data_IF_815684210760
#
_entry.id   IF_815684210760
#
_cell.length_a   1.000
_cell.length_b   1.000
_cell.length_c   1.000
_cell.angle_alpha   90.00
_cell.angle_beta   90.00
_cell.angle_gamma   90.00
#
_symmetry.space_group_name_H-M   'P 1'
#
loop_
_entity.id
_entity.type
_entity.pdbx_description
1 polymer ?
#
# COMPACT_ATOMS: atom_id res chain seq x y z
N UNK A 1 14.21 -25.38 33.49
CA UNK A 1 13.95 -24.01 32.74
C UNK A 1 14.96 -24.59 31.23
N UNK A 2 13.58 -25.62 30.50
CA UNK A 2 14.79 -26.09 28.88
C UNK A 2 13.52 -26.02 28.36
N UNK A 3 12.16 -25.42 27.86
CA UNK A 3 10.79 -25.75 27.08
C UNK A 3 10.46 -24.83 25.76
N UNK A 4 11.28 -23.26 26.04
CA UNK A 4 11.35 -22.63 25.27
C UNK A 4 11.59 -22.36 23.60
N UNK A 5 12.67 -23.47 24.00
CA UNK A 5 13.54 -23.36 22.44
C UNK A 5 12.81 -24.26 21.46
N UNK A 6 12.17 -25.46 21.76
CA UNK A 6 11.55 -26.22 20.37
C UNK A 6 10.37 -25.16 19.77
N UNK A 7 9.90 -24.43 20.72
CA UNK A 7 8.72 -23.79 19.98
C UNK A 7 9.35 -22.52 19.65
N UNK A 8 10.04 -21.68 19.86
CA UNK A 8 10.76 -20.78 18.66
C UNK A 8 11.49 -20.99 17.66
N UNK A 9 11.90 -21.75 17.67
CA UNK A 9 12.84 -22.68 16.39
C UNK A 9 11.37 -23.31 15.38
N UNK A 10 10.24 -23.59 16.20
CA UNK A 10 9.06 -23.98 15.11
C UNK A 10 8.51 -22.97 14.69
N UNK A 11 8.12 -21.62 15.46
CA UNK A 11 7.76 -20.31 14.84
C UNK A 11 8.83 -20.10 13.78
N UNK A 12 9.69 -20.21 14.28
CA UNK A 12 10.84 -19.18 12.70
C UNK A 12 10.56 -20.08 11.31
N UNK A 13 10.73 -21.50 11.84
CA UNK A 13 10.77 -22.35 10.32
C UNK A 13 9.14 -21.78 9.68
N UNK A 14 8.58 -22.01 10.77
CA UNK A 14 6.91 -21.57 9.86
C UNK A 14 6.76 -20.29 9.22
N UNK A 15 7.18 -19.18 9.85
CA UNK A 15 8.18 -18.21 8.81
C UNK A 15 8.57 -18.45 7.88
N UNK A 16 9.29 -18.73 7.92
CA UNK A 16 10.33 -18.96 6.42
C UNK A 16 10.00 -20.10 5.07
N UNK A 17 9.31 -20.99 6.29
CA UNK A 17 8.31 -22.12 5.10
C UNK A 17 6.98 -21.36 4.31
N UNK A 18 6.15 -20.06 5.19
CA UNK A 18 4.96 -19.77 4.49
C UNK A 18 5.77 -18.40 3.30
N UNK A 19 6.81 -17.75 3.66
CA UNK A 19 7.68 -16.91 2.51
C UNK A 19 8.02 -17.73 1.51
N UNK A 20 8.54 -19.01 1.45
CA UNK A 20 9.17 -19.34 0.66
C UNK A 20 7.69 -20.35 -0.27
N UNK A 21 6.56 -20.53 0.34
CA UNK A 21 5.67 -21.08 -0.49
C UNK A 21 5.30 -19.85 -0.89
N UNK A 22 4.69 -18.76 -0.44
CA UNK A 22 4.30 -17.71 -0.94
C UNK A 22 4.82 -16.62 -1.77
N UNK A 23 6.25 -17.07 -2.53
CA UNK A 23 6.81 -16.35 -3.28
C UNK A 23 6.94 -17.50 -4.55
N UNK A 24 6.75 -18.48 -4.08
CA UNK A 24 6.31 -19.63 -5.26
C UNK A 24 5.16 -19.29 -5.59
N UNK A 25 4.15 -19.50 -4.79
CA UNK A 25 2.60 -19.34 -5.45
C UNK A 25 2.06 -18.17 -5.94
N UNK A 26 3.09 -17.11 -5.91
CA UNK A 26 2.80 -15.16 -6.62
C UNK A 26 3.21 -15.53 -7.65
N UNK A 27 4.19 -16.77 -8.29
CA UNK A 27 4.79 -16.38 -9.60
C UNK A 27 4.11 -17.75 -10.44
N UNK A 28 3.77 -18.47 -9.74
CA UNK A 28 3.40 -20.31 -10.14
C UNK A 28 1.70 -20.82 -9.89
N UNK A 29 1.57 -19.69 -8.80
CA UNK A 29 0.28 -20.39 -8.40
C UNK A 29 -1.36 -19.38 -9.22
N UNK A 30 -2.30 -19.79 -9.12
CA UNK A 30 -3.75 -19.56 -9.65
C UNK A 30 -3.48 -18.04 -8.86
N UNK A 31 -4.37 -17.29 -9.49
CA UNK A 31 -4.82 -15.56 -8.87
C UNK A 31 -4.95 -15.46 -7.37
N UNK A 32 -6.18 -16.74 -7.10
CA UNK A 32 -6.80 -16.89 -5.66
C UNK A 32 -5.89 -17.53 -4.81
N UNK A 33 -4.84 -18.14 -5.29
CA UNK A 33 -3.84 -18.81 -4.34
C UNK A 33 -2.32 -18.01 -3.94
N UNK A 34 -2.38 -17.03 -5.07
CA UNK A 34 -1.60 -15.71 -4.68
C UNK A 34 -1.61 -14.54 -3.83
N UNK A 35 -3.08 -14.90 -3.97
CA UNK A 35 -4.15 -13.34 -3.09
C UNK A 35 -3.80 -14.01 -1.73
N UNK A 36 -3.84 -15.63 -1.64
CA UNK A 36 -3.87 -15.85 0.03
C UNK A 36 -2.71 -16.00 0.32
N UNK A 37 -1.91 -16.16 -0.29
CA UNK A 37 -0.29 -16.17 0.07
C UNK A 37 0.01 -14.46 0.45
N UNK A 38 -0.50 -13.97 -0.16
CA UNK A 38 -0.25 -12.16 0.07
C UNK A 38 -0.72 -11.41 1.26
N UNK A 39 -1.94 -12.26 1.63
CA UNK A 39 -2.66 -11.61 2.48
C UNK A 39 -1.66 -12.48 4.04
N UNK A 40 -1.23 -13.49 4.08
CA UNK A 40 -0.68 -13.96 5.41
C UNK A 40 0.76 -13.41 5.17
N UNK A 41 1.70 -12.95 4.09
CA UNK A 41 2.93 -12.14 4.22
C UNK A 41 2.23 -10.61 4.79
N UNK A 42 1.29 -10.21 4.05
CA UNK A 42 1.06 -8.91 4.21
C UNK A 42 0.36 -8.53 5.65
N UNK A 43 0.09 -9.54 6.25
CA UNK A 43 -0.45 -9.97 8.06
C UNK A 43 0.84 -9.63 8.42
N UNK A 44 1.80 -10.43 8.29
CA UNK A 44 2.77 -10.78 9.20
C UNK A 44 4.01 -9.03 9.18
N UNK A 45 4.11 -8.29 7.80
CA UNK A 45 3.95 -7.00 7.35
C UNK A 45 3.45 -5.71 8.28
N UNK A 46 2.21 -5.88 8.62
CA UNK A 46 0.99 -4.82 8.89
C UNK A 46 1.53 -5.07 10.40
N UNK A 47 1.43 -5.89 11.44
CA UNK A 47 1.99 -6.21 12.41
C UNK A 47 3.17 -5.60 12.95
N UNK A 48 4.36 -5.68 11.94
CA UNK A 48 5.78 -4.89 12.04
C UNK A 48 5.70 -3.73 12.21
N UNK A 49 4.69 -2.99 10.88
CA UNK A 49 4.19 -1.42 10.90
C UNK A 49 3.65 -0.62 11.60
N UNK A 50 2.68 -1.36 12.84
CA UNK A 50 2.26 -1.32 13.97
C UNK A 50 2.36 -1.43 14.98
N UNK A 51 3.60 -2.21 15.09
CA UNK A 51 4.43 -2.45 16.52
C UNK A 51 5.63 -1.06 16.51
N UNK A 52 5.69 -0.62 15.20
CA UNK A 52 6.64 0.33 15.19
C UNK A 52 6.06 2.28 14.87
N UNK A 53 4.97 2.12 14.75
CA UNK A 53 3.78 3.22 14.62
C UNK A 53 3.27 3.23 16.41
N UNK A 54 4.01 4.56 16.96
CA UNK A 54 3.54 4.61 18.42
C UNK A 54 2.03 5.35 18.52
N UNK A 55 1.29 4.08 18.92
CA UNK A 55 -0.16 4.55 19.64
C UNK A 55 -1.44 3.72 18.07
N UNK A 56 -2.47 4.00 18.57
CA UNK A 56 -3.50 3.75 17.31
C UNK A 56 -4.41 5.24 17.69
N UNK A 57 -4.08 5.33 15.97
CA UNK A 57 -4.79 6.64 15.37
C UNK A 57 -6.25 6.94 15.81
N UNK A 58 -6.76 8.28 15.94
CA UNK A 58 -8.01 8.69 16.25
C UNK A 58 -9.47 7.79 15.73
N UNK A 59 -10.28 7.09 16.43
CA UNK A 59 -11.14 6.10 16.27
C UNK A 59 -12.23 7.19 15.23
N UNK A 60 -12.13 8.35 15.00
CA UNK A 60 -13.12 9.21 14.50
C UNK A 60 -12.58 8.83 13.00
N UNK A 61 -11.63 9.30 12.66
CA UNK A 61 -10.49 8.71 11.57
C UNK A 61 -10.62 7.44 10.68
N UNK A 62 -10.83 6.56 11.76
CA UNK A 62 -10.91 5.37 11.84
C UNK A 62 -12.36 4.85 10.97
N UNK A 63 -12.89 5.20 11.56
CA UNK A 63 -14.85 5.35 11.26
C UNK A 63 -14.77 5.91 9.93
N UNK A 64 -14.11 7.40 9.45
CA UNK A 64 -14.06 7.95 8.21
C UNK A 64 -13.67 6.68 7.03
N UNK A 65 -12.47 6.66 7.64
CA UNK A 65 -12.07 5.62 6.92
C UNK A 65 -12.80 4.54 6.42
N UNK A 66 -13.22 3.90 6.73
CA UNK A 66 -13.90 2.63 6.71
C UNK A 66 -15.28 2.60 6.12
N UNK A 67 -16.07 3.74 6.43
CA UNK A 67 -17.47 4.18 5.43
C UNK A 67 -16.55 4.57 3.90
N UNK A 68 -15.85 4.74 4.05
CA UNK A 68 -15.14 4.95 2.55
C UNK A 68 -14.52 3.72 2.06
N UNK A 69 -13.88 3.08 2.75
CA UNK A 69 -13.35 2.00 1.70
C UNK A 69 -14.51 0.89 1.91
N UNK A 70 -14.97 0.62 2.35
CA UNK A 70 -16.03 -0.44 2.48
C UNK A 70 -17.12 -0.06 0.83
N UNK A 71 -17.66 0.68 0.78
CA UNK A 71 -18.33 0.96 -0.91
C UNK A 71 -17.09 0.41 -1.89
N UNK A 72 -16.04 1.14 -1.95
CA UNK A 72 -15.30 0.63 -2.86
C UNK A 72 -14.75 -0.54 -2.62
N UNK A 73 -14.01 -1.31 -1.98
CA UNK A 73 -14.08 -2.76 -1.28
C UNK A 73 -15.46 -3.70 -2.86
N UNK A 74 -16.70 -3.31 -1.90
CA UNK A 74 -17.69 -3.84 -2.59
C UNK A 74 -17.88 -3.41 -4.32
N UNK A 75 -17.21 -3.31 -4.93
CA UNK A 75 -16.88 -2.73 -6.51
C UNK A 75 -15.84 -3.81 -6.93
N UNK A 76 -15.17 -4.16 -5.92
CA UNK A 76 -14.16 -4.99 -6.31
C UNK A 76 -14.41 -6.68 -7.08
N UNK A 77 -14.26 -6.71 -8.24
CA UNK A 77 -14.80 -7.94 -9.08
C UNK A 77 -14.31 -9.27 -8.05
N UNK A 78 -13.02 -9.37 -7.85
CA UNK A 78 -12.35 -11.11 -7.06
C UNK A 78 -12.35 -10.75 -5.94
N UNK A 79 -13.38 -11.19 -5.27
CA UNK A 79 -13.95 -11.71 -4.19
C UNK A 79 -12.69 -12.30 -2.55
N UNK A 80 -11.65 -12.74 -3.16
CA UNK A 80 -10.84 -12.86 -2.76
C UNK A 80 -10.32 -12.02 -2.30
N UNK A 81 -9.63 -10.41 -2.85
CA UNK A 81 -9.46 -9.66 -2.27
C UNK A 81 -10.15 -8.98 -0.91
N UNK A 82 -9.00 -9.09 0.03
CA UNK A 82 -9.66 -8.31 1.48
C UNK A 82 -8.74 -6.97 1.64
N UNK A 83 -9.58 -6.01 2.36
CA UNK A 83 -9.05 -4.68 2.52
C UNK A 83 -9.18 -4.32 3.78
N UNK A 84 -7.67 -3.73 4.19
CA UNK A 84 -8.04 -3.43 6.11
C UNK A 84 -7.23 -1.85 5.80
N UNK A 85 -8.10 -0.90 5.95
CA UNK A 85 -7.46 0.07 6.28
C UNK A 85 -6.77 0.27 8.06
N UNK A 86 -5.90 1.25 8.08
CA UNK A 86 -5.21 1.44 9.31
C UNK A 86 -4.96 3.05 9.25
N UNK A 87 -5.09 3.58 10.70
CA UNK A 87 -4.61 5.31 10.51
C UNK A 87 -3.36 4.76 11.07
N UNK A 88 -2.53 5.26 10.50
CA UNK A 88 -0.93 5.21 10.68
C UNK A 88 -0.71 5.95 11.87
N UNK A 89 -0.06 6.68 12.38
CA UNK A 89 0.49 7.92 13.36
C UNK A 89 1.67 8.51 12.88
N UNK A 90 1.21 9.01 11.72
CA UNK A 90 2.43 9.77 11.20
C UNK A 90 2.48 11.34 11.19
N UNK A 91 3.40 12.51 11.13
CA UNK A 91 3.26 14.04 11.26
C UNK A 91 3.31 13.77 9.57
N UNK A 92 3.66 13.05 8.66
CA UNK A 92 3.67 13.28 7.63
C UNK A 92 2.31 13.12 6.59
N UNK A 93 1.87 13.17 5.59
CA UNK A 93 0.89 12.85 5.11
C UNK A 93 1.15 11.81 4.25
N UNK A 94 0.78 10.69 4.54
CA UNK A 94 1.27 9.26 3.85
C UNK A 94 0.40 8.41 3.70
N UNK A 95 0.05 7.51 2.51
CA UNK A 95 -0.96 6.07 2.22
C UNK A 95 0.45 5.26 1.79
N UNK A 96 0.08 4.20 2.26
CA UNK A 96 1.00 3.27 1.39
C UNK A 96 -0.07 1.51 1.29
N UNK A 97 0.06 0.88 0.56
CA UNK A 97 -0.78 -0.42 0.50
C UNK A 97 0.45 -1.67 0.92
N UNK A 98 0.22 -2.21 1.68
CA UNK A 98 0.98 -3.90 2.01
C UNK A 98 0.47 -4.87 1.09
N UNK A 99 0.97 -6.06 0.68
CA UNK A 99 0.24 -7.21 0.31
C UNK A 99 -0.79 -7.39 0.53
N UNK A 100 -1.71 -8.39 0.32
CA UNK A 100 -2.79 -8.89 0.72
C UNK A 100 -4.04 -7.75 1.41
N UNK A 101 -3.93 -6.34 0.93
CA UNK A 101 -4.39 -5.50 1.02
C UNK A 101 -5.04 -4.95 2.59
N UNK A 102 -3.81 -4.73 3.25
CA UNK A 102 -3.23 -3.80 4.27
C UNK A 102 -3.02 -2.21 3.81
N UNK A 103 -4.07 -1.71 4.14
CA UNK A 103 -3.62 -0.04 3.94
C UNK A 103 -3.80 0.75 4.90
N UNK A 104 -2.23 1.46 4.81
CA UNK A 104 -2.15 2.03 5.76
C UNK A 104 -2.39 4.10 5.48
N UNK A 105 -2.50 4.99 6.62
CA UNK A 105 -3.41 6.08 6.11
C UNK A 105 -2.70 7.32 7.11
N UNK A 106 -2.30 8.36 7.38
CA UNK A 106 -1.78 8.96 7.85
C UNK A 106 -2.72 10.04 8.53
N UNK A 107 -3.00 10.30 9.94
CA UNK A 107 -3.89 11.40 10.04
C UNK A 107 -3.70 12.97 9.50
N UNK A 108 -2.48 13.40 9.23
CA UNK A 108 -1.88 14.24 8.18
C UNK A 108 -2.45 14.71 6.80
N UNK A 109 -2.80 13.12 6.27
CA UNK A 109 -3.02 12.91 4.93
C UNK A 109 -5.04 13.39 4.98
N UNK A 110 -5.35 13.04 6.42
CA UNK A 110 -7.09 13.09 6.46
C UNK A 110 -7.53 14.60 6.50
N UNK A 111 -6.23 14.96 7.36
CA UNK A 111 -6.63 16.54 7.66
C UNK A 111 -6.06 17.48 6.10
N UNK A 112 -5.32 16.87 5.47
CA UNK A 112 -4.79 17.80 4.21
C UNK A 112 -5.86 17.77 3.19
N UNK A 113 -7.03 16.20 3.18
CA UNK A 113 -8.22 16.20 2.44
C UNK A 113 -9.23 16.86 3.03
N UNK A 114 -9.29 18.02 4.00
CA UNK A 114 -10.21 18.78 5.12
C UNK A 114 -11.19 17.22 5.23
N UNK A 115 -10.66 16.38 5.29
CA UNK A 115 -12.23 14.71 5.47
C UNK A 115 -13.10 15.12 4.61
N UNK A 116 -12.86 15.24 2.92
CA UNK A 116 -13.16 15.30 1.75
C UNK A 116 -13.32 14.12 1.40
N UNK A 117 -14.66 13.20 1.44
CA UNK A 117 -14.99 11.30 1.09
C UNK A 117 -14.11 11.48 -0.22
N UNK A 118 -14.63 12.37 -1.16
CA UNK A 118 -14.01 12.18 -2.78
C UNK A 118 -12.70 12.12 -2.90
N UNK A 119 -11.74 12.79 -2.01
CA UNK A 119 -10.65 12.81 -2.13
C UNK A 119 -10.13 12.00 -1.52
N UNK A 120 -10.52 11.29 -0.56
CA UNK A 120 -10.06 10.44 0.53
C UNK A 120 -10.06 8.87 -0.49
N UNK A 121 -11.71 9.27 -1.00
CA UNK A 121 -11.89 7.84 -1.70
C UNK A 121 -10.88 7.24 -3.20
N UNK A 122 -10.33 8.70 -3.46
CA UNK A 122 -9.33 8.31 -4.69
C UNK A 122 -7.83 7.98 -3.71
N UNK A 123 -7.32 8.42 -3.24
CA UNK A 123 -6.25 7.79 -2.06
C UNK A 123 -6.78 6.37 -1.84
N UNK A 124 -7.75 5.99 -1.27
CA UNK A 124 -8.22 4.95 -0.86
C UNK A 124 -7.92 3.94 -2.14
N UNK A 125 -8.77 4.29 -3.34
CA UNK A 125 -8.62 3.44 -4.19
C UNK A 125 -7.93 3.35 -5.49
N UNK A 126 -6.59 4.53 -5.20
CA UNK A 126 -5.35 4.09 -5.85
C UNK A 126 -4.80 3.40 -4.67
N UNK A 127 -4.47 3.29 -3.65
CA UNK A 127 -3.67 2.25 -2.54
C UNK A 127 -4.75 0.39 -3.13
N UNK A 128 -6.08 0.73 -3.28
CA UNK A 128 -6.29 -0.90 -3.87
C UNK A 128 -6.14 -1.30 -4.83
N UNK A 129 -5.90 -0.10 -5.88
CA UNK A 129 -5.41 -0.44 -6.70
C UNK A 129 -4.14 -0.85 -7.32
N UNK A 130 -3.12 -1.03 -6.47
CA UNK A 130 -1.86 -1.25 -6.16
C UNK A 130 -2.18 -2.75 -5.89
N UNK A 131 -2.78 -2.97 -4.84
CA UNK A 131 -2.73 -4.36 -4.44
C UNK A 131 -3.39 -5.23 -5.43
N UNK A 132 -4.49 -4.90 -6.09
CA UNK A 132 -5.15 -5.40 -7.47
C UNK A 132 -4.16 -5.47 -8.54
N UNK A 133 -3.26 -5.09 -8.81
CA UNK A 133 -2.93 -5.05 -9.65
C UNK A 133 -1.29 -5.60 -9.54
N UNK A 134 -1.05 -5.98 -8.23
CA UNK A 134 -0.34 -6.33 -7.28
C UNK A 134 1.32 -5.75 -7.79
N UNK A 135 1.77 -4.70 -7.61
CA UNK A 135 2.30 -3.89 -8.08
C UNK A 135 3.58 -3.96 -6.77
N UNK A 136 2.89 -4.06 -5.42
CA UNK A 136 3.86 -4.34 -4.57
C UNK A 136 4.74 -5.51 -4.60
N UNK A 137 4.08 -6.69 -5.59
CA UNK A 137 4.75 -7.96 -5.88
C UNK A 137 5.70 -7.62 -6.91
N UNK A 138 5.43 -7.28 -7.93
CA UNK A 138 6.29 -6.89 -8.88
C UNK A 138 7.65 -5.88 -8.42
N UNK A 139 7.43 -5.24 -7.43
CA UNK A 139 8.66 -4.68 -6.92
C UNK A 139 9.40 -5.68 -6.05
N UNK A 140 9.07 -5.80 -5.54
CA UNK A 140 9.55 -7.13 -4.10
C UNK A 140 10.76 -8.67 -5.40
N UNK A 141 10.15 -8.52 -6.48
CA UNK A 141 10.60 -9.75 -6.82
C UNK A 141 11.78 -8.86 -8.08
N UNK A 142 11.13 -7.92 -8.11
CA UNK A 142 12.34 -7.04 -9.28
C UNK A 142 13.66 -6.93 -8.23
N UNK A 143 13.34 -6.88 -6.95
CA UNK A 143 14.51 -6.42 -6.55
C UNK A 143 15.28 -7.28 -5.72
N UNK A 144 14.57 -8.54 -5.66
CA UNK A 144 15.09 -10.40 -5.75
C UNK A 144 16.07 -10.69 -6.81
N UNK A 145 14.89 -10.28 -7.97
CA UNK A 145 16.48 -10.63 -8.68
C UNK A 145 17.64 -9.79 -9.28
N UNK A 146 17.52 -8.72 -8.66
CA UNK A 146 18.93 -7.97 -8.49
C UNK A 146 19.28 -8.80 -7.43
N UNK A 147 19.09 -8.85 -6.24
CA UNK A 147 19.94 -9.58 -5.13
C UNK A 147 20.25 -10.89 -5.39
N UNK A 148 19.36 -12.05 -6.31
CA UNK A 148 20.14 -13.29 -6.11
C UNK A 148 21.21 -13.20 -7.04
N UNK A 149 21.19 -12.77 -7.74
CA UNK A 149 22.68 -12.48 -8.60
C UNK A 149 24.04 -12.17 -7.76
N UNK A 150 23.71 -11.77 -6.26
CA UNK A 150 24.70 -11.55 -5.37
C UNK A 150 24.71 -12.44 -4.04
N UNK A 151 23.30 -13.52 -4.03
CA UNK A 151 23.46 -14.49 -3.32
C UNK A 151 24.00 -16.05 -3.70
N UNK A 152 25.42 -15.85 -3.47
CA UNK A 152 25.76 -17.04 -3.37
C UNK A 152 26.03 -18.22 -2.00
N UNK A 153 25.17 -17.32 -1.04
CA UNK A 153 25.18 -17.59 0.45
C UNK A 153 23.91 -18.56 0.77
N UNK A 154 24.36 -19.40 2.23
CA UNK A 154 23.32 -20.14 2.51
C UNK A 154 22.15 -19.46 3.41
N UNK A 155 20.59 -19.00 2.63
CA UNK A 155 19.30 -18.14 2.87
C UNK A 155 19.09 -18.30 4.18
N UNK A 156 19.72 -19.14 5.58
CA UNK A 156 19.07 -19.24 6.58
C UNK A 156 18.59 -18.39 7.93
N UNK A 157 19.62 -17.39 7.85
CA UNK A 157 19.54 -16.46 8.62
C UNK A 157 18.71 -15.06 8.64
N UNK A 158 18.15 -14.67 7.65
CA UNK A 158 17.94 -13.09 7.66
C UNK A 158 16.36 -12.52 7.20
N UNK A 159 15.63 -13.55 7.54
CA UNK A 159 14.03 -13.16 7.54
C UNK A 159 13.53 -12.17 8.33
N UNK A 160 13.79 -12.44 9.48
CA UNK A 160 13.29 -11.48 10.46
C UNK A 160 14.01 -9.92 10.27
N UNK A 161 15.16 -9.77 10.32
CA UNK A 161 15.51 -8.72 10.20
C UNK A 161 15.49 -7.70 8.73
N UNK A 162 15.25 -8.88 7.40
CA UNK A 162 14.56 -8.44 6.33
C UNK A 162 13.57 -7.86 6.23
N UNK A 163 12.08 -8.16 6.88
CA UNK A 163 10.78 -8.14 7.07
C UNK A 163 10.78 -7.00 7.90
N UNK A 164 11.90 -6.61 8.76
CA UNK A 164 12.50 -4.99 9.51
C UNK A 164 12.69 -3.93 8.50
N UNK A 165 13.81 -4.38 8.08
CA UNK A 165 14.56 -3.55 7.06
C UNK A 165 13.39 -3.46 5.57
N UNK A 166 12.67 -4.75 5.12
CA UNK A 166 11.85 -4.46 3.86
C UNK A 166 10.96 -3.36 4.27
N UNK A 167 10.49 -3.63 5.25
CA UNK A 167 9.23 -2.75 5.84
C UNK A 167 9.37 -1.05 5.99
N UNK A 168 10.72 -0.71 6.24
CA UNK A 168 10.95 0.59 6.01
C UNK A 168 11.35 1.48 5.31
N UNK A 169 12.34 -0.10 4.38
CA UNK A 169 12.96 0.67 3.00
C UNK A 169 11.81 0.71 1.99
N UNK A 170 10.65 -0.23 2.31
CA UNK A 170 9.96 -0.44 1.21
C UNK A 170 8.54 0.89 1.00
N UNK A 171 8.82 1.53 2.22
CA UNK A 171 7.93 2.61 1.74
C UNK A 171 9.07 3.65 1.02
N UNK A 172 9.96 3.53 0.88
CA UNK A 172 11.05 4.61 0.33
C UNK A 172 11.28 4.30 -1.15
N UNK A 173 11.08 2.92 -1.75
CA UNK A 173 11.20 3.05 -3.00
C UNK A 173 9.67 3.55 -3.83
N UNK A 174 9.54 4.03 -5.40
CA UNK A 174 8.71 4.54 -6.14
C UNK A 174 8.34 3.33 -6.73
N UNK A 175 7.02 3.61 -7.25
CA UNK A 175 6.44 2.61 -8.39
C UNK A 175 7.01 3.27 -9.28
N UNK A 176 7.19 2.05 -10.71
CA UNK A 176 7.12 2.93 -11.77
C UNK A 176 5.88 3.75 -12.42
N UNK A 177 6.10 4.63 -13.28
CA UNK A 177 5.53 5.38 -13.92
C UNK A 177 3.88 5.27 -14.87
N UNK A 178 4.34 3.81 -15.27
CA UNK A 178 3.24 3.00 -15.41
C UNK A 178 2.33 2.61 -14.76
N UNK A 179 3.02 1.49 -13.34
CA UNK A 179 2.17 1.63 -12.26
C UNK A 179 1.04 2.72 -11.54
N UNK A 180 1.94 3.55 -11.16
CA UNK A 180 1.03 4.72 -11.13
C UNK A 180 0.19 5.45 -11.55
N UNK A 181 0.58 5.80 -13.15
CA UNK A 181 -0.92 5.92 -14.18
C UNK A 181 -1.76 4.66 -13.92
N UNK A 182 -1.51 3.56 -13.91
CA UNK A 182 -2.36 2.54 -13.51
C UNK A 182 -3.38 2.83 -12.13
N UNK A 183 -2.79 2.88 -11.04
CA UNK A 183 -3.20 2.77 -10.19
C UNK A 183 -4.12 4.31 -10.07
N UNK A 184 -3.98 5.53 -10.55
CA UNK A 184 -4.55 6.30 -10.70
C UNK A 184 -6.07 6.48 -11.53
N UNK A 185 -6.19 5.37 -12.50
CA UNK A 185 -7.01 5.56 -13.34
C UNK A 185 -8.00 4.48 -12.35
N UNK A 186 -7.53 3.26 -12.17
CA UNK A 186 -8.12 2.15 -11.66
C UNK A 186 -8.76 2.85 -10.21
N UNK A 187 -8.00 3.60 -9.60
CA UNK A 187 -8.33 4.01 -8.17
C UNK A 187 -9.89 4.93 -8.40
N UNK A 188 -9.56 5.91 -9.22
CA UNK A 188 -10.32 6.69 -9.59
C UNK A 188 -11.53 5.87 -10.42
N UNK A 189 -11.51 5.32 -10.59
CA UNK A 189 -12.88 4.60 -11.81
C UNK A 189 -12.98 3.74 -10.30
N UNK A 190 -12.91 3.39 -9.73
CA UNK A 190 -13.23 2.43 -8.47
C UNK A 190 -14.06 3.58 -7.79
N UNK A 191 -13.41 4.86 -7.06
CA UNK A 191 -14.00 5.90 -6.61
C UNK A 191 -15.55 6.11 -7.29
N UNK A 192 -14.99 6.35 -8.59
CA UNK A 192 -16.68 6.53 -9.61
C UNK A 192 -17.90 5.64 -9.50
N UNK A 193 -17.23 4.25 -9.70
CA UNK A 193 -18.45 3.35 -9.20
C UNK A 193 -18.83 2.89 -8.21
N UNK A 194 -17.91 3.21 -6.72
CA UNK A 194 -18.83 3.32 -5.64
C UNK A 194 -19.62 4.36 -5.74
N UNK A 195 -19.64 5.55 -6.23
CA UNK A 195 -20.86 6.88 -6.28
C UNK A 195 -19.79 8.12 -5.59
N UNK A 196 -18.54 7.82 -5.39
CA UNK A 196 -17.62 9.00 -5.39
C UNK A 196 -17.48 9.72 -6.20
N UNK A 197 -17.42 11.14 -6.56
CA UNK A 197 -17.06 12.15 -7.51
C UNK A 197 -15.31 11.99 -7.62
N UNK A 198 -15.45 11.50 -9.31
CA UNK A 198 -13.94 11.30 -9.50
C UNK A 198 -13.51 12.34 -9.43
N UNK A 199 -13.38 13.68 -9.70
CA UNK A 199 -13.06 14.55 -9.69
C UNK A 199 -12.12 15.36 -8.39
N UNK A 200 -12.56 14.25 -7.53
CA UNK A 200 -11.29 13.92 -6.24
C UNK A 200 -10.45 14.02 -5.90
N UNK A 201 -10.03 12.95 -7.60
CA UNK A 201 -8.75 12.45 -7.72
C UNK A 201 -7.97 13.75 -8.06
N UNK A 202 -8.09 15.09 -8.95
CA UNK A 202 -8.16 16.27 -9.83
C UNK A 202 -7.35 17.34 -8.04
N UNK A 203 -8.85 17.28 -7.30
CA UNK A 203 -8.70 17.82 -5.99
C UNK A 203 -7.71 17.55 -5.17
N UNK A 204 -7.33 16.13 -5.27
CA UNK A 204 -6.15 15.42 -4.08
C UNK A 204 -4.99 16.12 -4.51
N UNK A 205 -4.86 15.76 -5.74
CA UNK A 205 -3.16 15.98 -6.65
C UNK A 205 -3.22 17.81 -6.74
N UNK A 206 -4.60 18.65 -6.65
CA UNK A 206 -4.33 19.94 -6.65
C UNK A 206 -3.72 20.35 -4.81
N UNK A 207 -4.08 19.60 -3.85
CA UNK A 207 -3.23 19.36 -2.66
C UNK A 207 -2.11 19.70 -2.19
N UNK A 208 -1.93 18.53 -2.91
CA UNK A 208 -0.57 17.68 -3.26
C UNK A 208 0.54 18.86 -3.66
N UNK A 209 0.10 19.43 -5.62
CA UNK A 209 0.87 20.43 -5.72
C UNK A 209 1.52 21.52 -4.90
N UNK A 210 -0.03 21.81 -4.19
CA UNK A 210 0.26 22.90 -3.58
C UNK A 210 0.93 22.95 -2.12
N UNK A 211 0.98 22.31 -1.74
CA UNK A 211 2.22 21.57 -0.73
C UNK A 211 4.28 21.70 -1.81
N UNK A 212 3.81 21.32 -2.92
CA UNK A 212 5.43 21.56 -3.62
C UNK A 212 6.41 22.49 -3.22
N UNK A 213 5.74 23.89 -3.39
CA UNK A 213 6.15 24.86 -3.48
C UNK A 213 6.33 25.67 -1.94
N UNK A 214 5.94 25.10 -0.92
CA UNK A 214 6.22 25.51 0.40
C UNK A 214 7.22 25.00 1.02
N UNK A 215 8.58 25.06 1.71
CA UNK A 215 9.14 24.48 2.72
C UNK A 215 8.51 23.22 3.51
N UNK A 216 8.59 22.58 2.77
CA UNK A 216 7.81 20.97 3.02
C UNK A 216 7.46 20.82 4.33
N UNK A 217 6.23 21.65 5.33
CA UNK A 217 6.20 21.58 6.66
C UNK A 217 5.40 20.54 7.16
N UNK A 218 4.94 20.02 5.99
CA UNK A 218 4.38 18.61 6.22
C UNK A 218 5.27 17.14 5.86
N UNK A 219 6.38 17.30 5.68
CA UNK A 219 7.54 16.51 5.08
C UNK A 219 6.42 15.22 3.76
N UNK A 220 5.72 16.30 2.81
CA UNK A 220 5.44 15.89 1.71
C UNK A 220 6.08 15.41 0.82
N UNK A 221 7.22 15.90 0.57
CA UNK A 221 8.59 14.82 -0.61
C UNK A 221 8.58 13.75 -0.26
N UNK A 222 8.42 12.82 0.88
CA UNK A 222 8.37 11.26 0.92
C UNK A 222 7.34 10.64 0.37
N UNK A 223 6.55 11.42 0.13
CA UNK A 223 4.71 10.99 -0.48
C UNK A 223 5.85 11.05 -2.52
N UNK A 224 6.00 12.44 -2.40
CA UNK A 224 6.05 12.95 -4.21
C UNK A 224 7.62 11.92 -4.49
N UNK A 225 8.21 11.85 -3.64
CA UNK A 225 9.18 11.56 -4.32
C UNK A 225 9.31 9.35 -4.43
N UNK A 226 8.11 8.94 -4.14
CA UNK A 226 7.58 7.54 -4.61
C UNK A 226 6.74 7.88 -5.92
N UNK A 227 6.27 9.07 -6.19
CA UNK A 227 5.01 9.01 -7.14
C UNK A 227 5.74 9.99 -8.50
N UNK A 228 4.94 10.24 -9.44
CA UNK A 228 5.30 10.69 -10.85
C UNK A 228 4.98 12.19 -10.50
N UNK A 229 5.53 12.86 -11.13
CA UNK A 229 5.36 14.65 -11.14
C UNK A 229 2.96 14.25 -11.12
N UNK A 230 2.94 15.28 -10.43
CA UNK A 230 1.31 15.59 -10.57
C UNK A 230 0.35 15.76 -11.66
N UNK A 231 1.55 17.00 -12.04
CA UNK A 231 0.90 17.49 -13.45
C UNK A 231 0.50 16.47 -14.57
N UNK A 232 1.13 15.65 -14.88
CA UNK A 232 1.37 14.40 -15.78
C UNK A 232 0.39 13.14 -15.31
N UNK A 233 0.10 13.41 -13.97
CA UNK A 233 -1.57 12.43 -13.27
C UNK A 233 -2.25 12.71 -13.80
N UNK A 234 -2.98 14.04 -13.45
CA UNK A 234 -4.28 14.74 -13.34
C UNK A 234 -4.37 14.79 -15.12
N UNK A 235 -3.61 15.34 -15.95
CA UNK A 235 -3.50 14.71 -17.52
C UNK A 235 -3.77 13.47 -17.69
N UNK A 236 -2.93 12.52 -17.48
CA UNK A 236 -3.66 11.40 -17.86
C UNK A 236 -4.98 10.78 -17.23
N UNK A 237 -5.46 11.47 -15.66
CA UNK A 237 -6.70 10.87 -15.01
C UNK A 237 -8.09 11.68 -15.82
N UNK A 238 -7.92 13.05 -16.35
CA UNK A 238 -8.90 13.36 -17.12
C UNK A 238 -9.43 12.88 -18.90
N UNK A 239 -8.10 12.69 -19.57
CA UNK A 239 -8.17 11.47 -20.73
C UNK A 239 -8.93 10.69 -20.24
N UNK A 240 -8.30 9.76 -19.63
CA UNK A 240 -8.55 8.42 -19.28
C UNK A 240 -9.95 8.49 -18.83
N UNK A 241 -10.45 9.31 -17.80
CA UNK A 241 -12.13 9.27 -17.35
C UNK A 241 -12.76 10.41 -18.26
N UNK A 242 -12.37 11.22 -18.98
CA UNK A 242 -13.11 12.01 -19.91
C UNK A 242 -13.71 13.11 -19.05
N UNK A 243 -12.60 13.76 -18.05
CA UNK A 243 -13.32 14.68 -17.10
C UNK A 243 -13.37 16.07 -17.71
N UNK A 244 -13.24 16.17 -19.12
CA UNK A 244 -12.98 17.73 -19.61
C UNK A 244 -14.37 18.10 -20.10
N UNK A 245 -15.43 17.96 -19.56
CA UNK A 245 -16.64 18.51 -19.92
C UNK A 245 -17.52 19.72 -18.97
#
# INVERSE_FOLDING_TARGET
>A
MAKAAPYLVGRLAGKQFRKAKWMWQSVTGNENEAIQAEQAVGRDMAKVVEEQSQGSGSPEFQILLDNIAKPLAGRVKNRNHRFEIKVLLSDNPTAFALPGGFIFIAPSLVELAEKNSDELAFVIGHEMAHVIRRHAIDRILSQKALSMASLATPAGRAVAPWLRSVGMQWLEKAYSREQEFEADVLGSRLAQVAGFDPRGALRMLERFRNLEGSSDPLGLSAYLSTHPPIDDRQQHIREQLRLDG
#
